data_IF_687154829844
#
_entry.id   IF_687154829844
#
_cell.length_a   1.000
_cell.length_b   1.000
_cell.length_c   1.000
_cell.angle_alpha   90.00
_cell.angle_beta   90.00
_cell.angle_gamma   90.00
#
_symmetry.space_group_name_H-M   'P 1'
#
loop_
_entity.id
_entity.type
_entity.pdbx_description
1 polymer ?
#
# COMPACT_ATOMS: atom_id res chain seq x y z
N UNK A 1 -11.18 -59.81 -6.47
CA UNK A 1 -10.39 -59.82 -8.00
C UNK A 1 -10.58 -58.36 -7.88
N UNK A 2 -9.78 -57.12 -7.31
CA UNK A 2 -10.60 -56.08 -7.21
C UNK A 2 -9.40 -54.75 -7.98
N UNK A 3 -10.21 -54.21 -9.00
CA UNK A 3 -9.32 -53.29 -9.64
C UNK A 3 -8.80 -52.27 -8.65
N UNK A 4 -7.67 -52.09 -8.06
CA UNK A 4 -6.76 -50.79 -7.75
C UNK A 4 -6.85 -49.96 -8.91
N UNK A 5 -7.95 -49.04 -8.98
CA UNK A 5 -7.79 -47.69 -10.09
C UNK A 5 -6.93 -46.72 -9.25
N UNK A 6 -5.33 -47.19 -9.56
CA UNK A 6 -4.67 -46.30 -9.18
C UNK A 6 -5.04 -44.66 -9.85
N UNK A 7 -4.97 -43.75 -8.89
CA UNK A 7 -5.92 -42.58 -9.76
C UNK A 7 -4.50 -41.08 -9.78
N UNK A 8 -4.22 -41.33 -11.19
CA UNK A 8 -2.87 -40.73 -11.78
C UNK A 8 -3.03 -39.42 -11.39
N UNK A 9 -4.36 -39.06 -11.35
CA UNK A 9 -4.91 -36.84 -11.07
C UNK A 9 -3.84 -36.64 -10.37
N UNK A 10 -3.98 -37.39 -9.12
CA UNK A 10 -3.41 -36.48 -7.73
C UNK A 10 -1.77 -36.38 -7.89
N UNK A 11 -1.06 -37.42 -8.57
CA UNK A 11 0.40 -37.22 -8.70
C UNK A 11 0.82 -36.04 -9.70
N UNK A 12 -0.23 -35.62 -10.59
CA UNK A 12 0.02 -34.52 -11.50
C UNK A 12 -0.42 -33.04 -11.30
N UNK A 13 -1.55 -33.16 -9.98
CA UNK A 13 -1.73 -31.52 -9.46
C UNK A 13 -0.42 -30.36 -8.74
N UNK A 14 0.65 -31.46 -8.19
CA UNK A 14 1.66 -30.53 -7.62
C UNK A 14 2.79 -30.52 -8.78
N UNK A 15 2.55 -30.99 -10.09
CA UNK A 15 3.40 -30.79 -10.96
C UNK A 15 3.25 -29.60 -11.88
N UNK A 16 1.88 -29.41 -12.27
CA UNK A 16 1.25 -28.64 -12.89
C UNK A 16 0.87 -26.91 -12.16
N UNK A 17 0.32 -27.45 -11.17
CA UNK A 17 0.92 -26.17 -9.89
C UNK A 17 1.93 -25.25 -10.43
N UNK A 18 3.55 -25.90 -10.15
CA UNK A 18 4.36 -25.70 -10.34
C UNK A 18 5.01 -24.78 -11.45
N UNK A 19 4.30 -25.44 -13.43
CA UNK A 19 4.63 -25.27 -13.99
C UNK A 19 3.53 -23.54 -14.04
N UNK A 20 2.32 -24.07 -13.69
CA UNK A 20 1.61 -22.78 -13.99
C UNK A 20 2.53 -21.19 -12.65
N UNK A 21 2.46 -21.90 -11.65
CA UNK A 21 3.04 -20.41 -11.34
C UNK A 21 4.49 -20.21 -11.93
N UNK A 22 5.33 -20.54 -12.39
CA UNK A 22 6.06 -20.09 -13.10
C UNK A 22 5.30 -19.26 -14.55
N UNK A 23 4.77 -19.82 -15.26
CA UNK A 23 4.28 -18.94 -15.85
C UNK A 23 3.61 -17.33 -15.43
N UNK A 24 2.73 -18.22 -14.62
CA UNK A 24 2.38 -16.95 -13.37
C UNK A 24 3.13 -15.54 -13.30
N UNK A 25 4.21 -15.80 -13.11
CA UNK A 25 5.79 -15.33 -12.76
C UNK A 25 6.09 -14.72 -13.48
N UNK A 26 6.05 -15.17 -14.51
CA UNK A 26 6.57 -14.00 -15.89
C UNK A 26 5.91 -13.45 -16.74
N UNK A 27 4.64 -13.85 -16.50
CA UNK A 27 3.66 -12.78 -16.97
C UNK A 27 3.07 -11.68 -15.78
N UNK A 28 3.32 -11.89 -14.61
CA UNK A 28 2.88 -11.26 -13.57
C UNK A 28 4.35 -9.99 -13.82
N UNK A 29 5.65 -10.59 -13.59
CA UNK A 29 7.00 -9.72 -13.47
C UNK A 29 6.86 -8.31 -15.14
N UNK A 30 6.31 -9.20 -16.12
CA UNK A 30 6.13 -8.90 -18.06
C UNK A 30 5.46 -7.63 -17.63
N UNK A 31 4.28 -7.56 -16.56
CA UNK A 31 3.27 -6.79 -16.95
C UNK A 31 2.33 -5.84 -15.60
N UNK A 32 2.60 -6.27 -14.89
CA UNK A 32 2.68 -6.26 -13.63
C UNK A 32 3.38 -5.68 -12.48
N UNK A 33 4.69 -5.79 -12.71
CA UNK A 33 6.08 -5.67 -11.91
C UNK A 33 6.59 -3.60 -12.89
N UNK A 34 6.32 -3.86 -14.17
CA UNK A 34 6.30 -2.59 -14.35
C UNK A 34 5.72 -1.55 -13.66
N UNK A 35 3.98 -1.57 -13.36
CA UNK A 35 3.65 -0.85 -12.75
C UNK A 35 3.76 -0.36 -11.63
N UNK A 36 4.06 -1.33 -10.46
CA UNK A 36 4.17 -1.40 -9.63
C UNK A 36 5.58 -0.45 -9.38
N UNK A 37 6.97 -0.39 -10.06
CA UNK A 37 8.21 -0.04 -10.29
C UNK A 37 8.08 1.46 -10.27
N UNK A 38 6.99 1.80 -11.66
CA UNK A 38 6.25 3.21 -11.92
C UNK A 38 6.07 4.17 -10.53
N UNK A 39 5.08 3.32 -9.74
CA UNK A 39 4.69 3.53 -8.75
C UNK A 39 5.62 3.43 -7.83
N UNK A 40 6.61 2.44 -7.29
CA UNK A 40 7.50 3.23 -6.25
C UNK A 40 8.44 4.25 -6.20
N UNK A 41 9.21 4.18 -7.94
CA UNK A 41 9.41 5.59 -8.17
C UNK A 41 9.45 6.78 -8.23
N UNK A 42 7.54 6.75 -8.37
CA UNK A 42 6.94 7.92 -8.14
C UNK A 42 6.98 8.26 -6.64
N UNK A 43 6.63 7.55 -5.68
CA UNK A 43 6.51 7.81 -4.72
C UNK A 43 8.09 8.31 -3.59
N UNK A 44 9.06 7.59 -4.51
CA UNK A 44 10.89 7.93 -3.63
C UNK A 44 10.86 9.69 -4.35
N UNK A 45 10.42 9.74 -5.75
CA UNK A 45 11.01 11.14 -6.48
C UNK A 45 10.02 11.94 -5.47
N UNK A 46 8.70 12.08 -5.11
CA UNK A 46 7.80 12.90 -3.91
C UNK A 46 8.58 12.84 -2.84
N UNK A 47 8.78 11.79 -2.31
CA UNK A 47 9.71 11.98 -1.06
C UNK A 47 10.70 12.71 -0.98
N UNK A 48 11.78 12.51 -1.96
CA UNK A 48 12.77 12.95 -2.16
C UNK A 48 12.67 14.89 -2.45
N UNK A 49 11.69 15.51 -2.90
CA UNK A 49 11.44 16.60 -3.11
C UNK A 49 10.58 17.08 -1.84
N UNK A 50 9.96 16.25 -1.17
CA UNK A 50 9.44 16.77 -0.10
C UNK A 50 10.16 16.82 1.07
N UNK A 51 11.34 16.29 0.84
CA UNK A 51 12.39 15.89 1.94
C UNK A 51 13.45 17.47 1.86
N UNK A 52 14.01 17.70 0.58
CA UNK A 52 14.50 18.46 0.25
C UNK A 52 13.76 19.92 0.47
N UNK A 53 12.67 20.37 0.53
CA UNK A 53 11.84 21.17 0.64
C UNK A 53 11.30 21.62 2.16
N UNK A 54 11.15 20.27 3.23
CA UNK A 54 10.63 20.20 4.36
C UNK A 54 11.83 20.16 5.33
N UNK A 55 11.69 21.08 6.00
CA UNK A 55 12.75 20.78 7.61
C UNK A 55 11.61 19.81 8.37
N UNK A 56 11.95 18.45 8.20
CA UNK A 56 10.86 17.43 9.69
C UNK A 56 11.72 18.05 10.70
N UNK A 57 13.01 18.06 10.85
CA UNK A 57 13.01 18.48 12.68
C UNK A 57 12.61 19.89 13.35
N UNK A 58 12.45 20.69 12.10
CA UNK A 58 11.92 22.05 12.59
C UNK A 58 10.17 21.84 12.99
N UNK A 59 9.48 21.13 12.11
CA UNK A 59 8.15 20.93 12.07
C UNK A 59 7.94 19.78 13.05
N UNK A 60 8.54 18.76 13.62
CA UNK A 60 8.70 17.95 14.84
C UNK A 60 8.74 18.82 16.01
N UNK A 61 9.16 19.63 16.33
CA UNK A 61 10.10 20.40 17.45
C UNK A 61 9.06 21.66 17.29
N UNK A 62 8.07 22.35 16.58
CA UNK A 62 6.83 22.93 15.79
C UNK A 62 5.89 22.10 16.69
N UNK A 63 5.71 21.06 16.40
CA UNK A 63 4.40 20.30 16.76
C UNK A 63 4.68 19.52 18.14
N UNK A 64 5.87 19.52 18.78
CA UNK A 64 5.80 19.29 19.93
C UNK A 64 5.16 20.54 20.79
N UNK A 65 5.86 22.07 20.58
CA UNK A 65 5.55 22.95 21.23
C UNK A 65 3.99 23.51 21.02
N UNK A 66 3.23 23.03 19.84
CA UNK A 66 2.01 22.90 19.62
C UNK A 66 1.05 21.97 20.65
N UNK A 67 1.32 20.72 20.74
CA UNK A 67 1.24 19.62 21.28
C UNK A 67 1.04 20.25 23.26
N UNK A 68 1.54 20.86 24.07
CA UNK A 68 1.87 21.29 24.87
C UNK A 68 0.47 22.44 25.11
N UNK A 69 0.39 23.11 24.55
CA UNK A 69 -1.08 23.45 24.01
C UNK A 69 -2.28 23.12 23.84
N UNK A 70 -2.68 21.88 23.40
CA UNK A 70 -3.25 20.86 23.21
C UNK A 70 -3.67 20.15 22.06
N UNK A 71 -4.56 19.44 21.70
CA UNK A 71 -4.48 18.65 20.29
C UNK A 71 -5.70 19.60 19.67
N UNK A 72 -5.93 20.58 19.73
CA UNK A 72 -6.55 21.41 19.02
C UNK A 72 -5.88 22.96 18.47
N UNK A 73 -4.46 22.63 19.11
CA UNK A 73 -3.47 23.54 18.80
C UNK A 73 -2.69 22.72 17.11
N UNK A 74 -2.49 21.71 17.66
CA UNK A 74 -1.34 20.71 16.74
C UNK A 74 -2.12 20.98 15.50
N UNK A 75 -3.53 20.92 15.35
CA UNK A 75 -4.60 20.53 14.19
C UNK A 75 -4.20 22.01 13.75
N UNK A 76 -4.80 23.47 14.18
CA UNK A 76 -4.72 24.41 14.12
C UNK A 76 -3.00 24.77 12.89
N UNK A 77 -2.12 24.03 14.00
CA UNK A 77 -0.76 24.36 13.40
C UNK A 77 -0.51 23.61 12.33
N UNK A 78 -0.78 22.04 11.97
CA UNK A 78 -0.42 21.59 10.84
C UNK A 78 -1.42 22.09 9.38
N UNK A 79 -2.79 22.54 10.09
CA UNK A 79 -3.78 23.11 8.52
C UNK A 79 -2.59 24.27 8.35
N UNK A 80 -2.82 25.46 8.79
CA UNK A 80 -2.06 26.70 8.93
C UNK A 80 -0.32 26.63 7.84
N UNK A 81 0.03 25.85 8.92
CA UNK A 81 1.63 25.60 8.04
C UNK A 81 1.46 24.72 6.35
N UNK A 82 0.05 23.95 5.90
CA UNK A 82 0.42 23.67 5.15
C UNK A 82 -0.48 24.49 3.90
N UNK A 83 -1.49 25.84 4.53
CA UNK A 83 -1.67 26.55 3.60
C UNK A 83 -0.49 27.56 3.37
N UNK A 84 0.11 27.16 4.04
CA UNK A 84 1.42 28.70 4.05
C UNK A 84 2.56 28.19 3.30
N UNK A 85 2.47 27.07 3.24
CA UNK A 85 3.48 25.95 2.33
C UNK A 85 3.31 26.02 1.18
N UNK A 86 5.15 26.06 0.39
CA UNK A 86 4.82 26.47 -1.44
C UNK A 86 3.71 25.52 -2.10
N UNK A 87 3.63 25.85 -2.97
CA UNK A 87 2.61 24.63 -3.89
C UNK A 87 2.88 23.59 -4.20
N UNK A 88 4.42 23.39 -4.35
CA UNK A 88 4.93 21.91 -4.46
C UNK A 88 4.87 21.33 -3.21
N UNK A 89 5.31 21.91 -2.22
CA UNK A 89 5.08 21.20 -0.96
C UNK A 89 3.61 20.33 -0.53
N UNK A 90 2.28 21.76 -1.00
CA UNK A 90 1.06 21.24 -1.10
C UNK A 90 0.77 19.92 -1.78
N UNK A 91 0.98 20.08 -3.50
CA UNK A 91 0.89 19.11 -3.79
C UNK A 91 1.72 17.67 -3.79
N UNK A 92 2.70 17.81 -3.03
CA UNK A 92 3.22 16.22 -2.82
C UNK A 92 2.45 15.94 -1.16
N UNK A 93 2.17 16.57 -0.39
CA UNK A 93 1.68 15.83 0.49
C UNK A 93 0.04 15.54 0.35
N UNK A 94 -0.96 15.88 -0.96
CA UNK A 94 -2.17 15.75 -1.36
C UNK A 94 -1.73 14.37 -1.90
N UNK A 95 -0.70 14.39 -2.70
CA UNK A 95 -0.71 12.86 -3.44
C UNK A 95 0.06 12.46 -2.40
N UNK A 96 0.60 12.31 -1.65
CA UNK A 96 0.94 11.22 -0.76
C UNK A 96 -0.50 10.58 0.17
N UNK A 97 -1.39 11.56 0.30
CA UNK A 97 -2.52 11.46 0.76
C UNK A 97 -3.08 10.40 0.00
N UNK A 98 -3.16 11.09 -1.03
CA UNK A 98 -3.92 10.41 -2.48
C UNK A 98 -3.62 8.81 -2.21
N UNK A 99 -1.89 8.50 -2.44
CA UNK A 99 -1.75 7.33 -2.36
C UNK A 99 -2.06 6.44 -1.20
N UNK A 100 -1.97 6.99 0.13
CA UNK A 100 -2.43 6.27 1.28
C UNK A 100 -3.69 6.21 1.29
N UNK A 101 -4.33 7.01 0.68
CA UNK A 101 -5.79 6.81 0.87
C UNK A 101 -6.32 5.38 -0.03
N UNK A 102 -5.70 5.64 -0.96
CA UNK A 102 -5.89 4.42 -2.06
C UNK A 102 -5.41 2.85 -1.74
N UNK A 103 -4.01 3.12 -0.97
CA UNK A 103 -3.69 1.73 -0.23
C UNK A 103 -5.06 1.37 1.24
N UNK A 104 -4.82 2.05 1.82
CA UNK A 104 -5.82 1.89 2.66
C UNK A 104 -6.66 1.32 2.14
N UNK A 105 -7.86 1.84 1.33
CA UNK A 105 -9.20 1.52 0.67
C UNK A 105 -8.84 -0.01 0.37
N UNK A 106 -7.46 -0.35 -0.36
CA UNK A 106 -7.44 -1.37 -0.95
C UNK A 106 -7.17 -2.36 0.17
N UNK A 107 -6.43 -2.12 1.04
CA UNK A 107 -6.17 -3.17 2.43
C UNK A 107 -7.47 -3.54 3.10
N UNK A 108 -8.67 -2.23 3.77
CA UNK A 108 -10.16 -2.65 3.22
C UNK A 108 -10.15 -3.69 2.41
N UNK A 109 -10.76 -3.40 1.58
CA UNK A 109 -10.93 -3.71 0.42
C UNK A 109 -11.02 -5.88 1.01
N UNK A 110 -9.43 -5.97 1.07
CA UNK A 110 -8.98 -7.01 1.00
C UNK A 110 -9.13 -7.54 2.61
N UNK A 111 -9.48 -6.43 3.71
CA UNK A 111 -9.27 -7.35 5.15
C UNK A 111 -11.06 -7.72 4.82
N UNK A 112 -11.98 -7.04 4.00
CA UNK A 112 -13.71 -7.14 4.40
C UNK A 112 -13.98 -8.48 3.32
N UNK A 113 -12.79 -9.04 2.23
CA UNK A 113 -12.95 -10.09 1.56
C UNK A 113 -12.74 -11.30 2.19
N UNK A 114 -11.73 -10.87 2.93
CA UNK A 114 -11.23 -11.95 3.93
C UNK A 114 -12.53 -12.30 5.14
N UNK A 115 -13.15 -11.34 5.67
CA UNK A 115 -13.99 -11.55 6.82
C UNK A 115 -15.20 -12.23 5.99
N UNK A 116 -15.80 -11.63 4.86
CA UNK A 116 -17.13 -11.66 4.48
C UNK A 116 -17.03 -13.78 3.81
N UNK A 117 -15.56 -14.36 3.49
CA UNK A 117 -15.13 -15.62 3.35
C UNK A 117 -15.29 -16.72 4.63
N UNK A 118 -14.67 -15.77 5.56
CA UNK A 118 -14.63 -16.72 6.53
C UNK A 118 -16.39 -16.61 7.57
N UNK A 119 -17.37 -15.68 7.48
CA UNK A 119 -18.46 -15.57 7.41
C UNK A 119 -19.24 -16.68 6.62
N UNK A 120 -18.87 -17.09 5.27
CA UNK A 120 -19.48 -18.11 4.66
C UNK A 120 -18.63 -19.94 5.12
N UNK A 121 -18.13 -20.18 5.47
CA UNK A 121 -17.57 -21.16 5.67
C UNK A 121 -17.78 -21.95 6.91
N UNK A 122 -18.52 -21.04 7.94
CA UNK A 122 -18.99 -21.61 9.16
C UNK A 122 -20.75 -21.84 9.25
N UNK A 123 -21.41 -21.75 8.38
CA UNK A 123 -22.69 -22.16 7.47
C UNK A 123 -22.74 -23.49 6.92
#
# INVERSE_FOLDING_TARGET
MDKVGFNDNSINQPFKSRILWRVYLVWFFKRIAPLMVVQIVAIVLVFKIFAQNVFVSKVLQNIGIAANNGYWSVFKYLVLSFLQAHLIVQFSILLFLGFGALVIRDIIRSVLVRMVMKRKGDK
#
